data_IF_693456784090
#
_entry.id   IF_693456784090
#
_cell.length_a   1.000
_cell.length_b   1.000
_cell.length_c   1.000
_cell.angle_alpha   90.00
_cell.angle_beta   90.00
_cell.angle_gamma   90.00
#
_symmetry.space_group_name_H-M   'P 1'
#
loop_
_entity.id
_entity.type
_entity.pdbx_description
1 polymer ?
#
# COMPACT_ATOMS: atom_id res chain seq x y z
N UNK A 1 26.74 50.01 37.57
CA UNK A 1 26.81 49.22 36.35
C UNK A 1 27.66 47.65 36.87
N UNK A 2 26.32 46.91 36.21
CA UNK A 2 26.18 45.59 36.36
C UNK A 2 24.98 45.03 36.50
N UNK A 3 24.23 44.66 34.89
CA UNK A 3 23.98 43.88 34.53
C UNK A 3 23.69 42.13 35.67
N UNK A 4 22.05 42.02 35.63
CA UNK A 4 21.37 40.70 34.59
C UNK A 4 21.25 39.28 35.31
N UNK A 5 20.14 38.47 34.77
CA UNK A 5 20.03 37.74 35.02
C UNK A 5 19.75 37.10 36.34
N UNK A 6 18.73 36.51 36.95
CA UNK A 6 17.10 36.20 36.22
C UNK A 6 17.43 34.80 35.48
N UNK A 7 17.51 33.97 36.41
CA UNK A 7 17.57 32.47 36.40
C UNK A 7 16.53 31.92 35.56
N UNK A 8 15.98 31.83 34.17
CA UNK A 8 14.88 31.19 34.35
C UNK A 8 14.91 29.52 33.97
N UNK A 9 14.32 28.81 34.45
CA UNK A 9 13.93 27.76 35.09
C UNK A 9 13.00 27.17 32.71
N UNK A 10 13.89 26.48 32.38
CA UNK A 10 13.63 26.14 30.94
C UNK A 10 12.57 24.80 31.56
N UNK A 11 11.76 24.67 31.49
CA UNK A 11 10.45 23.75 31.35
C UNK A 11 10.86 22.79 30.53
N UNK A 12 11.31 21.94 31.33
CA UNK A 12 11.65 20.21 30.06
C UNK A 12 10.33 20.11 29.72
N UNK A 13 9.48 20.12 28.76
CA UNK A 13 8.47 19.58 28.03
C UNK A 13 8.85 18.68 27.58
N UNK A 14 8.54 17.65 28.29
CA UNK A 14 8.58 16.23 27.96
C UNK A 14 7.56 16.27 26.61
N UNK A 15 7.80 15.83 25.86
CA UNK A 15 7.12 15.75 24.47
C UNK A 15 7.21 14.25 24.66
N UNK A 16 6.03 14.09 25.23
CA UNK A 16 5.38 12.49 24.82
C UNK A 16 5.46 12.09 23.64
N UNK A 17 6.72 10.79 23.40
CA UNK A 17 7.14 10.55 22.39
C UNK A 17 5.80 9.74 21.89
N UNK A 18 5.64 10.46 20.46
CA UNK A 18 4.67 10.17 19.83
C UNK A 18 5.10 8.72 18.94
N UNK A 19 3.99 8.30 19.17
CA UNK A 19 4.63 6.54 18.77
C UNK A 19 5.44 6.14 17.44
N UNK A 20 4.82 7.31 16.95
CA UNK A 20 4.91 7.38 15.50
C UNK A 20 6.41 8.15 14.73
N UNK A 21 6.97 8.72 15.96
CA UNK A 21 8.66 8.95 15.66
C UNK A 21 9.60 8.22 15.81
N UNK A 22 8.93 6.72 17.08
CA UNK A 22 9.55 5.95 17.39
C UNK A 22 9.92 4.94 16.26
N UNK A 23 8.63 4.60 15.61
CA UNK A 23 8.46 3.66 14.46
C UNK A 23 9.46 4.23 13.08
N UNK A 24 9.48 5.17 13.08
CA UNK A 24 10.27 5.76 12.02
C UNK A 24 11.48 5.91 12.25
N UNK A 25 11.59 5.81 13.55
CA UNK A 25 13.58 6.09 14.18
C UNK A 25 14.15 4.67 14.19
N UNK A 26 12.91 3.48 14.13
CA UNK A 26 13.23 2.13 14.33
C UNK A 26 13.36 2.03 13.12
N UNK A 27 12.30 2.01 12.18
CA UNK A 27 12.52 1.42 10.48
C UNK A 27 13.78 2.44 9.91
N UNK A 28 14.64 3.45 9.93
CA UNK A 28 15.42 3.88 9.65
C UNK A 28 16.81 3.80 10.62
N UNK A 29 16.82 2.95 11.48
CA UNK A 29 17.79 2.40 12.43
C UNK A 29 18.93 1.16 11.57
N UNK A 30 18.38 0.32 10.24
CA UNK A 30 18.95 -0.21 9.44
C UNK A 30 18.62 -0.89 8.49
N UNK A 31 19.05 -0.90 7.21
CA UNK A 31 18.44 -1.21 6.13
C UNK A 31 17.66 -2.93 6.04
N UNK A 32 18.25 -3.43 6.82
CA UNK A 32 17.24 -4.99 7.27
C UNK A 32 16.17 -4.50 8.14
N UNK A 33 15.95 -3.67 9.03
CA UNK A 33 15.16 -3.45 10.06
C UNK A 33 13.93 -2.75 8.90
N UNK A 34 13.74 -2.25 7.68
CA UNK A 34 12.87 -1.93 6.88
C UNK A 34 12.19 -2.80 5.96
N UNK A 35 13.33 -3.93 5.45
CA UNK A 35 12.99 -5.23 4.84
C UNK A 35 12.40 -6.15 5.60
N UNK A 36 12.41 -5.83 7.34
CA UNK A 36 11.84 -6.68 8.22
C UNK A 36 10.30 -6.24 8.19
N UNK A 37 10.19 -4.76 8.66
CA UNK A 37 9.59 -4.54 8.76
C UNK A 37 7.86 -4.25 7.03
N UNK A 38 8.32 -4.33 6.09
CA UNK A 38 7.76 -4.39 5.08
C UNK A 38 7.53 -5.65 5.12
N UNK A 39 8.36 -6.71 4.48
CA UNK A 39 7.54 -8.21 4.80
C UNK A 39 6.75 -8.42 5.57
N UNK A 40 7.13 -8.28 6.78
CA UNK A 40 5.65 -8.55 7.69
C UNK A 40 4.69 -7.88 7.28
N UNK A 41 4.29 -6.47 7.31
CA UNK A 41 3.60 -5.95 6.85
C UNK A 41 2.66 -6.41 5.48
N UNK A 42 3.57 -7.30 4.54
CA UNK A 42 3.29 -7.45 3.39
C UNK A 42 2.09 -8.67 3.70
N UNK A 43 2.65 -9.59 4.92
CA UNK A 43 2.46 -10.61 5.19
C UNK A 43 0.95 -10.50 6.04
N UNK A 44 1.12 -9.67 7.00
CA UNK A 44 -0.04 -9.42 7.44
C UNK A 44 -0.84 -8.94 6.55
N UNK A 45 -0.77 -7.78 5.75
CA UNK A 45 -1.55 -7.41 4.38
C UNK A 45 -2.69 -8.25 3.96
N UNK A 46 -2.05 -9.93 3.87
CA UNK A 46 -2.49 -10.67 3.36
C UNK A 46 -3.67 -10.96 4.39
N UNK A 47 -4.02 -11.16 5.78
CA UNK A 47 -4.43 -11.53 6.41
C UNK A 47 -5.47 -10.47 7.10
N UNK A 48 -5.22 -8.76 6.52
CA UNK A 48 -5.98 -7.98 6.41
C UNK A 48 -5.35 -6.87 5.71
N UNK A 49 -6.20 -6.42 4.59
CA UNK A 49 -6.06 -5.96 3.50
C UNK A 49 -5.88 -4.41 3.72
N UNK A 50 -5.85 -3.65 4.71
CA UNK A 50 -5.50 -2.39 4.64
C UNK A 50 -4.01 -2.35 5.23
N UNK A 51 -3.39 -3.55 5.97
CA UNK A 51 -2.14 -3.17 5.91
C UNK A 51 -0.87 -3.15 5.06
N UNK A 52 -1.31 -3.60 3.69
CA UNK A 52 -0.60 -3.73 1.98
C UNK A 52 -0.28 -2.03 2.10
N UNK A 53 -1.43 -0.74 3.14
CA UNK A 53 -0.88 0.42 3.06
C UNK A 53 0.38 0.65 3.62
N UNK A 54 0.26 0.34 4.49
CA UNK A 54 1.72 0.38 5.77
C UNK A 54 3.29 0.29 5.19
N UNK A 55 2.65 -0.94 4.24
CA UNK A 55 4.19 -1.98 3.13
C UNK A 55 4.53 -0.64 2.08
N UNK A 56 3.72 0.00 1.60
CA UNK A 56 3.52 1.19 0.76
C UNK A 56 3.95 2.32 1.14
N UNK A 57 3.77 2.74 2.29
CA UNK A 57 4.34 4.00 2.84
C UNK A 57 5.38 4.03 3.73
N UNK A 58 6.33 2.62 4.07
CA UNK A 58 7.66 2.31 3.97
C UNK A 58 8.57 2.66 2.99
N UNK A 59 8.09 2.42 1.45
CA UNK A 59 8.61 2.44 0.72
C UNK A 59 8.85 3.69 -0.28
N UNK A 60 7.70 4.22 0.27
CA UNK A 60 7.60 6.01 -0.44
C UNK A 60 7.93 7.02 0.49
N UNK A 61 8.05 6.54 2.12
CA UNK A 61 9.44 7.06 2.96
C UNK A 61 10.64 6.96 2.89
N UNK A 62 10.95 6.05 2.43
CA UNK A 62 12.55 5.76 1.80
C UNK A 62 12.87 6.36 0.47
N UNK A 63 12.13 6.20 -0.41
CA UNK A 63 12.09 7.52 -1.49
C UNK A 63 12.10 9.02 -0.98
N UNK A 64 11.37 9.24 -0.38
CA UNK A 64 11.72 10.58 -0.20
C UNK A 64 12.62 11.00 0.72
N UNK A 65 13.10 10.16 1.43
CA UNK A 65 14.41 10.37 2.40
C UNK A 65 15.93 9.84 1.67
N UNK A 66 15.85 9.14 0.99
CA UNK A 66 17.32 8.24 0.69
C UNK A 66 17.01 8.42 -0.90
N UNK A 67 16.29 9.15 -1.80
CA UNK A 67 15.99 8.70 -3.23
C UNK A 67 15.51 7.46 -3.63
N UNK A 68 14.75 7.61 -4.59
CA UNK A 68 14.49 6.34 -6.00
C UNK A 68 15.71 4.94 -5.79
N UNK A 69 17.14 5.52 -5.25
CA UNK A 69 17.85 4.18 -5.75
C UNK A 69 17.54 3.48 -4.27
N UNK A 70 17.29 3.87 -3.45
CA UNK A 70 17.76 3.41 -2.23
C UNK A 70 16.26 2.65 -1.92
N UNK A 71 15.38 3.28 -2.95
CA UNK A 71 13.97 2.41 -2.85
C UNK A 71 13.42 1.25 -3.38
N UNK A 72 14.35 1.71 -4.97
CA UNK A 72 14.56 0.11 -5.13
C UNK A 72 15.33 -0.58 -5.14
N UNK A 73 16.35 -0.36 -4.03
CA UNK A 73 16.81 -1.83 -3.70
C UNK A 73 16.44 -2.52 -2.06
N UNK A 74 15.14 -1.37 -1.54
CA UNK A 74 14.15 -1.73 -0.84
C UNK A 74 13.32 -3.25 -1.49
N UNK A 75 12.68 -2.65 -2.53
CA UNK A 75 11.64 -3.46 -3.17
C UNK A 75 12.21 -4.53 -3.64
N UNK A 76 13.72 -4.24 -4.23
CA UNK A 76 14.26 -5.86 -5.15
C UNK A 76 14.29 -6.72 -3.96
N UNK A 77 14.94 -6.24 -2.68
CA UNK A 77 15.12 -7.37 -1.42
C UNK A 77 13.94 -7.44 -0.86
N UNK A 78 12.86 -6.63 -0.44
CA UNK A 78 11.73 -7.05 0.20
C UNK A 78 11.28 -8.42 -0.98
N UNK A 79 11.22 -7.92 -2.61
CA UNK A 79 10.43 -9.02 -3.40
C UNK A 79 11.21 -10.64 -3.17
N UNK A 80 12.51 -10.55 -3.35
CA UNK A 80 13.02 -11.88 -3.14
C UNK A 80 12.71 -12.26 -1.88
N UNK A 81 12.70 -11.64 -0.85
CA UNK A 81 12.50 -11.91 0.99
C UNK A 81 10.49 -12.57 0.51
N UNK A 82 9.50 -11.78 -0.34
CA UNK A 82 8.25 -12.11 -0.64
C UNK A 82 8.58 -13.32 -1.57
N UNK A 83 9.55 -13.53 -2.37
CA UNK A 83 9.58 -14.91 -3.14
C UNK A 83 9.66 -16.19 -2.10
N UNK A 84 11.18 -15.57 -1.60
CA UNK A 84 11.42 -16.98 -0.44
C UNK A 84 10.08 -17.43 0.63
N UNK A 85 8.96 -16.35 0.84
CA UNK A 85 7.93 -16.99 1.77
C UNK A 85 6.86 -17.24 1.34
N UNK A 86 6.51 -17.30 -0.57
CA UNK A 86 5.86 -17.08 -1.09
C UNK A 86 5.94 -19.07 -1.70
N UNK A 87 7.53 -18.84 -1.46
CA UNK A 87 7.74 -20.65 -1.80
C UNK A 87 7.37 -21.79 -0.53
N UNK A 88 7.64 -20.83 0.31
CA UNK A 88 7.47 -21.60 1.75
C UNK A 88 5.81 -21.45 1.71
N UNK A 89 5.23 -21.04 1.86
CA UNK A 89 3.76 -20.88 2.44
C UNK A 89 2.95 -21.62 1.30
N UNK A 90 2.72 -21.22 0.69
CA UNK A 90 1.91 -21.51 -0.35
C UNK A 90 2.88 -22.36 -1.80
N UNK A 91 3.35 -22.43 -1.82
CA UNK A 91 4.04 -23.62 -2.82
C UNK A 91 4.42 -22.48 -4.18
N UNK A 92 4.37 -21.33 -4.69
CA UNK A 92 4.33 -20.05 -5.52
C UNK A 92 5.09 -19.18 -5.19
N UNK A 93 6.29 -18.79 -5.18
CA UNK A 93 7.30 -18.11 -5.19
C UNK A 93 7.20 -16.63 -5.62
N UNK A 94 6.36 -16.88 -6.79
CA UNK A 94 6.60 -15.85 -7.84
C UNK A 94 5.54 -14.80 -7.97
N UNK A 95 3.81 -15.68 -7.17
CA UNK A 95 2.95 -15.03 -7.16
C UNK A 95 2.58 -14.16 -6.09
N UNK A 96 3.51 -13.65 -4.97
CA UNK A 96 3.85 -12.91 -4.11
C UNK A 96 4.13 -12.07 -4.20
N UNK A 97 5.71 -12.37 -4.96
CA UNK A 97 6.64 -11.60 -5.57
C UNK A 97 6.15 -10.43 -6.39
N UNK A 98 5.45 -11.00 -7.15
CA UNK A 98 4.51 -10.09 -8.39
C UNK A 98 3.63 -9.16 -7.77
N UNK A 99 2.85 -9.70 -6.58
CA UNK A 99 2.00 -8.50 -5.92
C UNK A 99 2.62 -7.41 -5.00
N UNK A 100 3.54 -7.79 -4.53
CA UNK A 100 4.20 -7.19 -3.61
C UNK A 100 4.89 -6.17 -4.66
N UNK A 101 5.63 -6.32 -5.74
CA UNK A 101 6.36 -5.19 -6.79
C UNK A 101 5.24 -4.48 -7.29
N UNK A 102 3.73 -5.28 -8.01
CA UNK A 102 3.12 -4.40 -8.10
C UNK A 102 1.99 -3.12 -7.25
N UNK A 103 2.68 -3.23 -6.01
CA UNK A 103 1.87 -2.49 -5.00
C UNK A 103 2.95 -1.79 -4.80
N UNK A 104 4.39 -2.17 -4.78
CA UNK A 104 6.27 -0.59 -4.64
C UNK A 104 6.03 0.19 -5.58
N UNK A 105 5.91 -0.50 -7.26
CA UNK A 105 6.59 0.55 -8.61
C UNK A 105 5.83 1.51 -8.59
N UNK A 106 4.28 1.82 -8.14
CA UNK A 106 3.79 2.93 -8.22
C UNK A 106 4.18 4.19 -7.17
N UNK A 107 4.13 3.28 -5.84
CA UNK A 107 5.14 3.89 -4.83
C UNK A 107 6.22 4.51 -5.71
N UNK A 108 7.25 3.86 -5.87
CA UNK A 108 8.58 4.53 -6.09
C UNK A 108 8.27 5.76 -6.73
N UNK A 109 7.34 5.64 -8.02
CA UNK A 109 6.75 7.14 -8.84
C UNK A 109 6.39 7.86 -8.18
N UNK A 110 5.51 7.83 -7.51
CA UNK A 110 4.82 8.95 -6.78
C UNK A 110 5.76 9.43 -5.48
N UNK A 111 6.42 8.47 -4.69
CA UNK A 111 7.66 8.97 -3.87
C UNK A 111 8.31 10.00 -4.17
N UNK A 112 9.04 9.81 -5.40
CA UNK A 112 10.14 10.40 -6.47
C UNK A 112 9.69 11.73 -6.49
N UNK A 113 8.40 11.59 -7.21
CA UNK A 113 7.44 12.72 -7.72
C UNK A 113 7.02 13.56 -6.78
N UNK A 114 6.64 13.12 -5.61
CA UNK A 114 6.55 14.21 -4.55
C UNK A 114 7.96 14.82 -4.49
N UNK A 115 8.93 14.23 -4.25
CA UNK A 115 10.18 14.63 -3.83
C UNK A 115 10.56 15.53 -4.70
N UNK A 116 10.43 15.62 -6.07
CA UNK A 116 10.97 16.81 -7.02
C UNK A 116 9.66 17.70 -7.48
N UNK A 117 8.69 17.11 -7.12
CA UNK A 117 7.79 18.79 -7.33
C UNK A 117 7.05 19.14 -6.39
N UNK A 118 7.35 18.68 -5.01
CA UNK A 118 6.83 18.93 -3.62
C UNK A 118 5.74 19.44 -3.65
N UNK A 119 4.92 19.03 -4.96
CA UNK A 119 3.47 19.46 -4.90
C UNK A 119 2.40 18.39 -4.59
N UNK A 120 1.42 18.27 -3.54
CA UNK A 120 0.78 17.13 -3.48
C UNK A 120 -0.26 17.22 -4.25
N UNK A 121 -0.71 18.17 -4.84
CA UNK A 121 -1.97 18.10 -5.62
C UNK A 121 -1.94 17.04 -7.49
N UNK A 122 -0.32 17.26 -7.98
CA UNK A 122 0.42 16.78 -8.99
C UNK A 122 0.67 15.16 -8.61
N UNK A 123 0.99 14.74 -7.59
CA UNK A 123 1.04 13.47 -6.92
C UNK A 123 -0.36 13.06 -6.96
N UNK A 124 -1.56 13.33 -6.96
CA UNK A 124 -2.83 13.13 -6.81
C UNK A 124 -3.05 12.99 -7.83
N UNK A 125 -3.31 13.97 -9.15
CA UNK A 125 -3.58 13.78 -9.96
C UNK A 125 -3.49 12.18 -10.78
N UNK A 126 -1.73 12.80 -10.91
CA UNK A 126 -0.88 10.83 -10.91
C UNK A 126 -1.53 9.91 -10.69
N UNK A 127 -1.84 9.84 -9.47
CA UNK A 127 -2.40 8.75 -8.60
C UNK A 127 -3.56 8.44 -9.24
N UNK A 128 -4.21 9.08 -9.45
CA UNK A 128 -5.97 9.10 -10.23
C UNK A 128 -5.57 8.48 -11.49
N UNK A 129 -4.49 9.20 -12.52
CA UNK A 129 -4.34 8.88 -13.72
C UNK A 129 -3.35 6.95 -13.91
N UNK A 130 -2.58 7.05 -12.71
CA UNK A 130 -2.47 5.44 -12.58
C UNK A 130 -3.83 4.30 -11.89
N UNK A 131 -4.50 4.95 -11.40
CA UNK A 131 -6.02 4.10 -11.32
C UNK A 131 -6.92 4.05 -12.47
N UNK A 132 -6.67 4.94 -12.66
CA UNK A 132 -7.42 4.97 -14.55
C UNK A 132 -6.93 4.09 -15.63
N UNK A 133 -5.62 4.02 -15.28
CA UNK A 133 -4.60 3.05 -16.56
C UNK A 133 -4.71 1.86 -16.10
N UNK A 134 -4.96 1.07 -14.48
CA UNK A 134 -5.22 0.02 -14.11
C UNK A 134 -6.88 -0.70 -14.58
N UNK A 135 -7.36 0.78 -14.28
CA UNK A 135 -9.03 0.03 -14.91
C UNK A 135 -8.22 -0.71 -16.63
N UNK A 136 -7.86 0.24 -17.32
CA UNK A 136 -8.07 0.33 -18.87
C UNK A 136 -7.31 -0.75 -19.31
N UNK A 137 -5.89 -1.18 -18.33
CA UNK A 137 -5.09 -2.48 -18.55
C UNK A 137 -5.96 -3.36 -18.19
N UNK A 138 -7.19 -3.66 -17.32
CA UNK A 138 -8.01 -4.47 -17.59
C UNK A 138 -8.63 -4.69 -18.69
N UNK A 139 -9.48 -3.82 -19.55
CA UNK A 139 -9.96 -4.19 -20.51
C UNK A 139 -9.09 -4.43 -21.91
N UNK A 140 -7.85 -4.02 -21.94
CA UNK A 140 -6.93 -4.56 -22.44
C UNK A 140 -6.50 -5.87 -22.54
N UNK A 141 -6.42 -6.35 -21.45
CA UNK A 141 -5.85 -7.40 -21.55
C UNK A 141 -6.98 -9.02 -21.02
N UNK A 142 -7.97 -8.36 -20.22
CA UNK A 142 -9.19 -9.17 -20.54
C UNK A 142 -10.23 -9.12 -21.73
N UNK A 143 -10.37 -10.43 -22.42
CA UNK A 143 -11.10 -10.47 -23.26
C UNK A 143 -12.92 -9.95 -22.87
N UNK A 144 -13.38 -10.37 -21.76
CA UNK A 144 -14.22 -9.77 -21.09
C UNK A 144 -14.43 -9.51 -19.50
N UNK A 145 -14.08 -8.04 -19.38
CA UNK A 145 -13.52 -7.93 -18.09
C UNK A 145 -14.85 -8.35 -16.82
N UNK A 146 -16.39 -7.62 -17.11
CA UNK A 146 -17.29 -8.56 -16.39
C UNK A 146 -17.20 -10.24 -16.11
N UNK A 147 -17.26 -10.80 -17.45
CA UNK A 147 -17.31 -12.62 -16.80
C UNK A 147 -16.07 -12.91 -16.18
N UNK A 148 -14.94 -12.05 -16.13
CA UNK A 148 -13.36 -12.43 -15.66
C UNK A 148 -13.86 -11.88 -13.96
N UNK A 149 -14.69 -11.08 -13.86
CA UNK A 149 -15.51 -10.46 -11.93
C UNK A 149 -16.67 -11.59 -11.76
N UNK A 150 -17.11 -11.77 -12.65
CA UNK A 150 -18.57 -12.63 -12.46
C UNK A 150 -18.10 -14.31 -11.67
N UNK A 151 -16.80 -14.78 -12.41
CA UNK A 151 -15.99 -15.98 -12.73
C UNK A 151 -15.78 -16.16 -10.54
N UNK A 152 -14.93 -14.74 -10.52
CA UNK A 152 -14.24 -14.10 -8.81
C UNK A 152 -15.74 -14.33 -7.76
N UNK A 153 -16.50 -13.48 -7.79
CA UNK A 153 -17.80 -13.43 -7.47
C UNK A 153 -18.71 -14.83 -7.23
N UNK A 154 -18.65 -15.04 -8.07
CA UNK A 154 -19.39 -16.74 -8.11
C UNK A 154 -18.74 -17.66 -7.42
N UNK A 155 -17.58 -18.07 -6.93
CA UNK A 155 -16.22 -18.93 -6.68
C UNK A 155 -16.52 -18.08 -5.04
N UNK A 156 -16.58 -16.96 -4.67
CA UNK A 156 -16.59 -16.37 -3.36
C UNK A 156 -18.44 -16.50 -2.36
N UNK A 157 -19.22 -16.12 -3.16
CA UNK A 157 -20.73 -16.61 -3.33
C UNK A 157 -20.53 -17.90 -2.49
N UNK A 158 -20.18 -18.74 -3.42
CA UNK A 158 -20.28 -20.18 -3.12
C UNK A 158 -19.96 -20.50 -1.89
N UNK A 159 -19.17 -20.02 -1.77
CA UNK A 159 -18.47 -20.31 -0.35
C UNK A 159 -18.77 -19.53 1.03
N UNK A 160 -19.47 -18.53 0.78
CA UNK A 160 -20.23 -17.26 1.86
C UNK A 160 -21.32 -17.53 1.86
N UNK A 161 -22.39 -17.84 0.97
CA UNK A 161 -23.49 -17.89 0.97
C UNK A 161 -24.01 -19.84 1.29
N UNK A 162 -25.14 -19.78 2.09
CA UNK A 162 -26.03 -21.02 2.30
C UNK A 162 -26.70 -21.14 1.32
N UNK A 163 -26.48 -22.05 0.44
CA UNK A 163 -27.87 -22.45 -1.18
C UNK A 163 -29.56 -22.35 -0.45
N UNK A 164 -29.37 -22.85 1.00
CA UNK A 164 -30.85 -22.77 2.13
C UNK A 164 -31.37 -21.31 2.25
N UNK A 165 -30.51 -20.43 2.35
CA UNK A 165 -30.80 -19.15 2.71
C UNK A 165 -30.93 -17.86 1.13
N UNK A 166 -30.60 -18.18 0.01
CA UNK A 166 -30.31 -17.27 -1.20
C UNK A 166 -30.30 -18.65 -2.33
N UNK A 167 -31.39 -17.89 -2.91
CA UNK A 167 -31.89 -19.12 -4.34
C UNK A 167 -30.33 -18.81 -4.82
N UNK A 168 -30.36 -20.01 -5.58
CA UNK A 168 -29.19 -19.85 -7.05
C UNK A 168 -28.94 -18.52 -7.77
N UNK A 169 -30.91 -18.43 -7.96
CA UNK A 169 -31.35 -17.56 -9.34
C UNK A 169 -31.01 -16.03 -8.69
N UNK A 170 -30.83 -15.53 -7.45
CA UNK A 170 -30.83 -15.04 -6.42
C UNK A 170 -29.46 -13.76 -6.37
N UNK A 171 -28.49 -15.46 -6.28
CA UNK A 171 -27.14 -14.81 -6.46
C UNK A 171 -26.59 -14.79 -7.81
N UNK A 172 -27.08 -15.63 -8.66
CA UNK A 172 -26.45 -15.05 -10.24
C UNK A 172 -26.66 -13.81 -10.42
N UNK A 173 -28.26 -13.08 -10.04
CA UNK A 173 -28.55 -11.92 -10.68
C UNK A 173 -27.63 -10.89 -9.62
N UNK A 174 -27.28 -11.17 -8.75
CA UNK A 174 -26.59 -9.97 -7.49
C UNK A 174 -24.89 -10.43 -8.21
N UNK A 175 -24.61 -11.64 -8.48
CA UNK A 175 -23.05 -10.99 -8.77
C UNK A 175 -22.98 -10.86 -10.68
N UNK A 176 -24.03 -11.00 -11.40
CA UNK A 176 -24.16 -9.99 -12.64
C UNK A 176 -24.20 -8.24 -12.78
N UNK A 177 -25.01 -7.68 -11.77
CA UNK A 177 -25.18 -6.85 -11.38
C UNK A 177 -24.03 -6.33 -10.77
N UNK A 178 -23.00 -6.71 -9.78
CA UNK A 178 -22.13 -6.44 -9.33
C UNK A 178 -20.33 -6.24 -10.07
N UNK A 179 -20.66 -7.53 -11.40
CA UNK A 179 -19.41 -7.76 -11.59
C UNK A 179 -18.78 -6.71 -12.67
N UNK A 180 -19.46 -6.06 -12.90
CA UNK A 180 -19.18 -4.62 -14.04
C UNK A 180 -18.24 -3.49 -13.03
N UNK A 181 -18.91 -3.67 -11.78
CA UNK A 181 -18.32 -2.49 -10.49
C UNK A 181 -17.12 -2.97 -9.91
N UNK A 182 -16.72 -4.17 -9.94
CA UNK A 182 -15.51 -4.66 -9.34
C UNK A 182 -14.27 -3.86 -10.13
N UNK A 183 -14.17 -3.60 -11.81
CA UNK A 183 -12.91 -3.25 -12.42
C UNK A 183 -12.66 -1.90 -11.51
N UNK A 184 -13.82 -0.98 -11.60
CA UNK A 184 -13.82 0.63 -11.04
C UNK A 184 -13.51 0.24 -9.83
N UNK A 185 -14.01 -0.38 -8.88
CA UNK A 185 -13.77 -0.78 -7.37
C UNK A 185 -12.80 -0.92 -6.94
N UNK A 186 -11.97 -1.95 -7.90
CA UNK A 186 -10.42 -2.02 -8.00
C UNK A 186 -9.43 -1.03 -8.07
N UNK A 187 -9.84 -0.17 -8.80
CA UNK A 187 -9.26 0.85 -9.79
C UNK A 187 -9.21 2.27 -8.32
N UNK A 188 -10.50 2.31 -7.91
CA UNK A 188 -10.89 3.61 -6.62
C UNK A 188 -10.23 2.85 -5.41
N UNK A 189 -10.08 1.93 -5.23
CA UNK A 189 -9.67 1.00 -3.79
C UNK A 189 -7.53 1.88 -3.95
N UNK A 190 -7.51 0.91 -5.38
CA UNK A 190 -5.69 1.38 -5.56
C UNK A 190 -5.41 2.71 -5.58
N UNK A 191 -5.99 3.83 -6.15
CA UNK A 191 -6.00 4.74 -5.63
C UNK A 191 -6.03 5.40 -4.15
N UNK A 192 -7.08 5.22 -3.69
CA UNK A 192 -7.12 5.46 -2.49
C UNK A 192 -6.11 4.73 -1.50
N UNK A 193 -5.60 3.26 -1.25
CA UNK A 193 -4.48 2.92 -0.95
C UNK A 193 -2.92 4.08 -1.29
N UNK A 194 -3.35 4.04 -2.41
CA UNK A 194 -1.80 5.21 -3.22
C UNK A 194 -2.04 6.34 -2.35
N UNK A 195 -3.20 7.00 -1.84
CA UNK A 195 -3.38 8.43 -1.76
C UNK A 195 -3.13 8.33 -0.12
N UNK A 196 -3.50 7.20 1.14
CA UNK A 196 -3.41 6.82 2.01
C UNK A 196 -2.06 6.35 2.20
N UNK A 197 -1.34 6.02 1.48
CA UNK A 197 0.26 5.65 1.67
C UNK A 197 1.02 6.51 1.76
N UNK A 198 0.68 7.62 0.82
CA UNK A 198 1.54 9.12 0.71
C UNK A 198 1.35 10.06 1.91
N UNK A 199 -0.20 10.15 2.55
CA UNK A 199 -0.45 11.03 3.58
C UNK A 199 0.16 10.60 4.58
N UNK A 200 -0.14 8.52 4.80
CA UNK A 200 0.94 8.31 5.84
C UNK A 200 2.44 8.58 6.11
N UNK A 201 3.55 8.60 4.38
CA UNK A 201 4.38 8.96 4.42
C UNK A 201 4.80 10.31 5.00
N UNK A 202 4.61 11.31 4.38
CA UNK A 202 4.20 13.01 4.38
C UNK A 202 4.13 12.52 6.25
N UNK A 203 3.28 12.17 6.42
CA UNK A 203 3.13 12.45 8.41
C UNK A 203 4.12 11.57 8.90
N UNK A 204 4.97 11.08 8.53
CA UNK A 204 6.33 10.60 9.20
C UNK A 204 7.73 11.19 8.96
N UNK A 205 7.30 12.28 7.85
CA UNK A 205 8.44 12.94 7.47
C UNK A 205 8.21 14.73 8.16
N UNK A 206 7.22 15.38 8.66
CA UNK A 206 6.90 16.21 9.42
C UNK A 206 7.35 16.39 11.03
#
# INVERSE_FOLDING_TARGET
MDFAAGGQEVCRCRCKERPMKALATFIMKGRMQAVMVAAVFTVLALLITPLGIASSAVIALVVLRNGVREGLLIAVLGGVALAALGLLIFGQPLSLAIAGLLLWVPMLVLGELLRATRSLRLVLEVAVILGALLIGMQYLVLDDVPKFWSGILDEYSAQMMDPNVVSDADRKLMVTEMAPWMAGGMGAAWFLQLALSLFLARSWQA
#
